data_IF_849105868812
#
_entry.id   IF_849105868812
#
_cell.length_a   1.000
_cell.length_b   1.000
_cell.length_c   1.000
_cell.angle_alpha   90.00
_cell.angle_beta   90.00
_cell.angle_gamma   90.00
#
_symmetry.space_group_name_H-M   'P 1'
#
loop_
_entity.id
_entity.type
_entity.pdbx_description
1 polymer ?
#
# COMPACT_ATOMS: atom_id res chain seq x y z
N UNK A 1 -17.26 -15.38 -28.98
CA UNK A 1 -16.02 -15.21 -28.89
C UNK A 1 -15.34 -14.71 -27.74
N UNK A 2 -16.21 -13.43 -27.02
CA UNK A 2 -15.50 -12.20 -26.07
C UNK A 2 -16.00 -13.38 -24.79
N UNK A 3 -17.25 -13.63 -24.55
CA UNK A 3 -17.26 -14.77 -23.68
C UNK A 3 -16.40 -16.10 -23.24
N UNK A 4 -15.80 -16.35 -24.55
CA UNK A 4 -14.77 -17.93 -24.37
C UNK A 4 -13.19 -16.86 -24.02
N UNK A 5 -13.35 -15.91 -24.68
CA UNK A 5 -11.78 -14.96 -24.07
C UNK A 5 -11.56 -14.82 -22.73
N UNK A 6 -13.44 -14.08 -22.53
CA UNK A 6 -12.96 -14.06 -20.58
C UNK A 6 -12.82 -15.33 -19.67
N UNK A 7 -13.19 -15.99 -20.46
CA UNK A 7 -12.97 -18.01 -19.42
C UNK A 7 -11.85 -17.64 -19.35
N UNK A 8 -10.85 -17.67 -20.73
CA UNK A 8 -9.60 -17.70 -20.90
C UNK A 8 -8.98 -17.17 -20.27
N UNK A 9 -9.29 -16.02 -19.97
CA UNK A 9 -8.21 -15.12 -18.96
C UNK A 9 -8.50 -15.29 -17.31
N UNK A 10 -9.91 -15.73 -16.75
CA UNK A 10 -9.53 -16.41 -15.72
C UNK A 10 -9.24 -17.38 -15.32
N UNK A 11 -8.86 -18.15 -16.27
CA UNK A 11 -8.20 -19.81 -16.01
C UNK A 11 -6.65 -19.36 -15.86
N UNK A 12 -6.04 -18.20 -17.39
CA UNK A 12 -4.99 -17.57 -17.35
C UNK A 12 -4.59 -16.97 -15.95
N UNK A 13 -4.96 -16.14 -15.04
CA UNK A 13 -4.85 -15.13 -13.81
C UNK A 13 -5.12 -16.33 -13.06
N UNK A 14 -5.97 -17.10 -12.77
CA UNK A 14 -5.97 -17.83 -11.72
C UNK A 14 -4.64 -18.98 -11.38
N UNK A 15 -4.10 -19.42 -12.85
CA UNK A 15 -3.38 -20.04 -12.97
C UNK A 15 -1.98 -19.72 -12.48
N UNK A 16 -2.10 -18.29 -13.04
CA UNK A 16 -0.72 -17.25 -12.19
C UNK A 16 -0.93 -17.05 -10.69
N UNK A 17 -1.71 -16.84 -10.19
CA UNK A 17 -1.82 -17.16 -8.87
C UNK A 17 -2.64 -15.93 -8.24
N UNK A 18 -3.86 -14.90 -9.38
CA UNK A 18 -4.57 -13.96 -8.96
C UNK A 18 -5.95 -14.97 -8.50
N UNK A 19 -6.00 -14.15 -7.16
CA UNK A 19 -7.55 -15.03 -6.61
C UNK A 19 -8.25 -14.82 -7.23
N UNK A 20 -8.45 -13.37 -7.69
CA UNK A 20 -10.22 -12.65 -7.98
C UNK A 20 -10.00 -11.93 -9.57
N UNK A 21 -10.57 -11.88 -10.32
CA UNK A 21 -10.49 -11.52 -11.42
C UNK A 21 -12.01 -10.95 -12.14
N UNK A 22 -12.04 -9.71 -12.12
CA UNK A 22 -13.29 -9.26 -12.57
C UNK A 22 -12.83 -8.40 -13.68
N UNK A 23 -14.21 -8.08 -14.77
CA UNK A 23 -14.28 -7.29 -15.57
C UNK A 23 -15.59 -5.78 -15.40
N UNK A 24 -14.57 -4.60 -16.15
CA UNK A 24 -15.43 -3.57 -16.15
C UNK A 24 -15.07 -3.49 -17.84
N UNK A 25 -16.37 -2.19 -18.63
CA UNK A 25 -16.05 -1.51 -19.58
C UNK A 25 -15.43 -0.29 -18.95
N UNK A 26 -14.39 0.57 -20.31
CA UNK A 26 -13.57 1.46 -19.71
C UNK A 26 -14.62 2.19 -19.92
N UNK A 27 -15.63 2.88 -20.33
CA UNK A 27 -16.52 3.63 -20.79
C UNK A 27 -18.00 3.69 -19.81
N UNK A 28 -17.85 5.03 -19.05
CA UNK A 28 -17.42 6.45 -18.77
C UNK A 28 -16.12 6.18 -17.96
N UNK A 29 -15.35 7.11 -18.45
CA UNK A 29 -14.01 7.20 -17.21
C UNK A 29 -14.70 7.11 -15.87
N UNK A 30 -13.60 6.78 -14.86
CA UNK A 30 -13.83 6.91 -13.00
C UNK A 30 -13.03 7.09 -12.49
N UNK A 31 -13.26 7.80 -11.46
CA UNK A 31 -12.52 8.24 -10.41
C UNK A 31 -12.12 9.39 -10.35
N UNK A 32 -11.51 9.55 -11.86
CA UNK A 32 -10.73 11.10 -11.96
C UNK A 32 -10.89 12.52 -10.79
N UNK A 33 -12.57 12.66 -10.66
CA UNK A 33 -13.45 13.81 -10.04
C UNK A 33 -12.18 13.44 -8.57
N UNK A 34 -12.27 12.25 -8.00
CA UNK A 34 -12.18 12.03 -6.54
C UNK A 34 -10.26 12.63 -6.51
N UNK A 35 -10.11 11.99 -7.68
CA UNK A 35 -8.60 11.80 -7.88
C UNK A 35 -7.88 13.78 -7.76
N UNK A 36 -8.64 14.51 -8.57
CA UNK A 36 -8.76 15.71 -8.98
C UNK A 36 -8.81 16.41 -7.67
N UNK A 37 -10.07 16.25 -7.04
CA UNK A 37 -10.76 16.75 -5.44
C UNK A 37 -9.26 16.70 -4.43
N UNK A 38 -8.56 15.38 -4.70
CA UNK A 38 -7.49 15.35 -3.41
C UNK A 38 -6.37 15.66 -3.94
N UNK A 39 -5.94 16.15 -5.29
CA UNK A 39 -4.47 16.69 -5.69
C UNK A 39 -4.98 18.67 -5.02
N UNK A 40 -6.46 19.14 -5.63
CA UNK A 40 -6.70 20.03 -5.88
C UNK A 40 -6.51 20.77 -4.44
N UNK A 41 -6.91 20.02 -3.03
CA UNK A 41 -6.68 20.00 -1.53
C UNK A 41 -5.18 19.63 -0.95
N UNK A 42 -4.48 19.63 -1.86
CA UNK A 42 -2.96 19.14 -1.54
C UNK A 42 -2.50 18.07 -0.93
N UNK A 43 -4.09 16.80 -0.33
CA UNK A 43 -3.51 16.14 0.47
C UNK A 43 -2.81 15.05 -0.43
N UNK A 44 -2.54 14.99 -1.36
CA UNK A 44 -0.90 14.24 -1.83
C UNK A 44 0.29 14.68 -0.96
N UNK A 45 0.40 15.43 -0.08
CA UNK A 45 1.27 15.99 0.38
C UNK A 45 2.73 15.98 -0.30
N UNK A 46 4.23 15.52 -0.61
CA UNK A 46 4.99 15.62 -0.90
C UNK A 46 5.04 14.53 -2.28
N UNK A 47 3.84 13.88 -2.62
CA UNK A 47 3.60 12.39 -3.85
C UNK A 47 3.48 13.57 -4.94
N UNK A 48 4.57 14.29 -5.94
CA UNK A 48 4.59 14.85 -6.85
C UNK A 48 4.17 14.46 -7.93
N UNK A 49 5.01 13.35 -8.23
CA UNK A 49 4.33 12.23 -9.35
C UNK A 49 2.58 12.14 -9.40
N UNK A 50 1.85 11.86 -8.76
CA UNK A 50 0.55 11.90 -8.60
C UNK A 50 -0.28 12.65 -9.83
N UNK A 51 0.54 14.39 -9.34
CA UNK A 51 0.25 15.50 -10.42
C UNK A 51 0.70 15.60 -12.15
N UNK A 52 1.86 15.27 -11.93
CA UNK A 52 2.64 14.76 -13.10
C UNK A 52 1.98 13.73 -13.49
N UNK A 53 1.63 12.23 -13.20
CA UNK A 53 0.55 11.40 -13.90
C UNK A 53 -0.34 11.37 -13.71
N UNK A 54 -1.25 12.74 -13.53
CA UNK A 54 -2.88 12.86 -13.71
C UNK A 54 -3.47 12.49 -15.54
N UNK A 55 -2.70 12.83 -16.31
CA UNK A 55 -3.41 13.17 -17.72
C UNK A 55 -3.15 11.36 -18.07
N UNK A 56 -2.67 10.77 -18.26
CA UNK A 56 -2.94 9.27 -18.47
C UNK A 56 -3.76 8.20 -17.35
N UNK A 57 -3.90 9.30 -16.08
CA UNK A 57 -5.17 8.41 -14.99
C UNK A 57 -6.42 8.92 -15.66
N UNK A 58 -6.48 9.92 -16.57
CA UNK A 58 -8.02 10.96 -16.64
C UNK A 58 -7.96 10.20 -17.93
N UNK A 59 -7.48 9.95 -18.46
CA UNK A 59 -7.78 9.12 -20.22
C UNK A 59 -6.86 7.87 -20.56
N UNK A 60 -7.51 7.03 -20.33
CA UNK A 60 -7.12 5.14 -20.57
C UNK A 60 -6.69 5.38 -21.64
N UNK A 61 -7.57 6.04 -22.83
CA UNK A 61 -6.98 5.86 -24.03
C UNK A 61 -5.44 6.13 -24.44
N UNK A 62 -5.24 6.78 -23.69
CA UNK A 62 -3.63 7.43 -24.05
C UNK A 62 -2.64 6.61 -23.34
N UNK A 63 -3.28 5.12 -22.25
CA UNK A 63 -2.40 4.07 -22.04
C UNK A 63 -2.52 2.64 -23.10
N UNK A 64 -3.70 2.73 -23.50
CA UNK A 64 -3.96 1.68 -25.22
C UNK A 64 -5.13 2.59 -25.79
N UNK A 65 -4.80 2.85 -26.75
CA UNK A 65 -5.13 3.66 -27.77
C UNK A 65 -6.60 2.12 -28.34
N UNK A 66 -7.89 2.96 -28.27
CA UNK A 66 -8.89 1.58 -28.05
C UNK A 66 -9.20 0.52 -27.29
N UNK A 67 -8.59 1.31 -26.24
CA UNK A 67 -8.98 0.32 -25.01
C UNK A 67 -10.94 0.00 -25.01
N UNK A 68 -11.26 -0.94 -24.46
CA UNK A 68 -12.58 -1.47 -24.12
C UNK A 68 -13.02 -1.51 -22.73
N UNK A 69 -12.37 -2.59 -22.45
CA UNK A 69 -12.41 -3.38 -21.17
C UNK A 69 -11.46 -3.23 -20.16
N UNK A 70 -11.48 -3.61 -18.96
CA UNK A 70 -10.60 -3.62 -17.90
C UNK A 70 -10.80 -4.40 -16.86
N UNK A 71 -10.13 -5.54 -16.99
CA UNK A 71 -9.62 -6.72 -15.96
C UNK A 71 -9.22 -6.06 -15.25
N UNK A 72 -9.65 -5.94 -13.69
CA UNK A 72 -9.47 -5.96 -12.31
C UNK A 72 -9.06 -7.26 -11.51
N UNK A 73 -7.95 -7.65 -11.23
CA UNK A 73 -7.23 -8.88 -10.66
C UNK A 73 -7.02 -8.42 -8.75
N UNK A 74 -6.84 -9.54 -8.27
CA UNK A 74 -6.68 -9.44 -7.36
C UNK A 74 -5.76 -10.54 -6.49
N UNK A 75 -4.96 -10.08 -5.71
CA UNK A 75 -3.62 -10.98 -4.65
C UNK A 75 -3.71 -10.70 -3.20
N UNK A 76 -4.57 -12.14 -2.66
CA UNK A 76 -4.49 -11.74 -1.26
C UNK A 76 -2.99 -11.75 -0.53
N UNK A 77 -2.82 -11.20 0.50
CA UNK A 77 -1.32 -10.70 1.06
C UNK A 77 -1.53 -10.82 2.52
N UNK A 78 -2.84 -11.36 3.29
CA UNK A 78 -3.03 -11.33 4.45
C UNK A 78 -1.86 -12.99 5.12
N UNK A 79 -1.17 -12.61 5.65
CA UNK A 79 -0.67 -13.53 6.52
C UNK A 79 -0.86 -13.42 8.03
N UNK A 80 -0.76 -14.45 9.38
CA UNK A 80 -0.63 -13.99 10.83
C UNK A 80 0.50 -13.26 10.93
N UNK A 81 0.49 -12.27 11.96
CA UNK A 81 1.38 -11.97 12.14
C UNK A 81 2.43 -12.58 12.85
N UNK A 82 3.85 -12.15 12.86
CA UNK A 82 4.58 -13.72 13.68
C UNK A 82 4.55 -12.83 15.15
N UNK A 83 5.23 -13.67 15.47
CA UNK A 83 5.06 -13.31 17.02
C UNK A 83 6.08 -12.13 17.23
N UNK A 84 5.61 -11.38 18.36
CA UNK A 84 6.73 -10.07 18.80
C UNK A 84 7.20 -10.47 19.73
N UNK A 85 9.02 -10.25 19.24
CA UNK A 85 9.89 -10.68 19.68
C UNK A 85 9.99 -9.70 21.28
N UNK A 86 10.83 -10.87 22.00
CA UNK A 86 11.04 -9.85 23.17
C UNK A 86 12.40 -9.39 23.44
N UNK A 87 12.12 -7.72 22.72
CA UNK A 87 13.01 -6.83 21.98
C UNK A 87 12.14 -5.29 21.68
N UNK A 88 13.35 -4.28 21.73
CA UNK A 88 12.22 -3.13 21.11
C UNK A 88 12.45 -3.16 19.28
N UNK A 89 11.24 -3.40 19.08
CA UNK A 89 11.01 -3.41 17.64
C UNK A 89 10.00 -2.58 16.96
N UNK A 90 10.28 -2.29 15.80
CA UNK A 90 9.39 -1.63 15.40
C UNK A 90 8.18 -2.63 14.42
N UNK A 91 6.75 -1.98 14.02
CA UNK A 91 6.53 -2.63 13.88
C UNK A 91 5.95 -2.11 12.35
N UNK A 92 5.47 -3.25 10.92
CA UNK A 92 5.68 -3.55 9.64
C UNK A 92 4.78 -3.43 9.33
N UNK A 93 3.98 -2.68 8.56
CA UNK A 93 2.20 -2.81 7.97
C UNK A 93 2.35 -4.22 7.36
N UNK A 94 1.33 -5.28 6.84
CA UNK A 94 1.08 -6.56 6.74
C UNK A 94 1.67 -6.74 4.94
N UNK A 95 1.56 -5.61 4.27
CA UNK A 95 1.89 -5.70 2.86
C UNK A 95 3.74 -6.14 2.69
N UNK A 96 4.25 -5.49 3.50
CA UNK A 96 5.78 -5.22 2.87
C UNK A 96 6.45 -6.61 3.77
N UNK A 97 5.97 -7.46 4.85
CA UNK A 97 6.57 -8.35 5.08
C UNK A 97 7.42 -9.73 3.91
N UNK A 98 6.67 -9.53 3.10
CA UNK A 98 7.27 -10.76 1.99
C UNK A 98 8.44 -9.95 0.92
N UNK A 99 8.17 -10.83 -0.26
CA UNK A 99 8.66 -10.10 -1.91
C UNK A 99 8.03 -8.80 -1.60
N UNK A 100 8.92 -7.98 -2.71
CA UNK A 100 8.66 -6.71 -3.33
C UNK A 100 7.10 -7.33 -4.44
N UNK A 101 5.79 -6.80 -3.61
CA UNK A 101 4.60 -7.26 -4.62
C UNK A 101 4.53 -6.24 -6.18
N UNK A 102 5.46 -5.21 -6.31
CA UNK A 102 5.12 -4.73 -7.65
C UNK A 102 6.07 -5.47 -8.70
N UNK A 103 6.84 -5.77 -8.01
CA UNK A 103 7.58 -7.42 -9.10
C UNK A 103 7.25 -8.28 -9.05
N UNK A 104 6.77 -9.12 -8.09
CA UNK A 104 6.19 -10.26 -8.43
C UNK A 104 4.82 -10.33 -8.83
N UNK A 105 3.82 -9.13 -8.77
CA UNK A 105 2.73 -8.98 -9.45
C UNK A 105 2.97 -8.54 -11.11
N UNK A 106 3.99 -7.62 -11.06
CA UNK A 106 4.39 -7.11 -12.32
C UNK A 106 4.92 -8.33 -13.08
N UNK A 107 5.94 -9.74 -12.79
CA UNK A 107 6.07 -10.03 -13.46
C UNK A 107 4.97 -11.68 -13.94
N UNK A 108 3.72 -11.69 -13.12
CA UNK A 108 2.52 -12.48 -13.02
C UNK A 108 1.72 -11.88 -14.09
N UNK A 109 1.60 -10.08 -14.48
CA UNK A 109 1.00 -9.53 -15.51
C UNK A 109 1.67 -9.81 -16.90
N UNK A 110 3.08 -9.38 -16.78
CA UNK A 110 3.46 -9.69 -18.26
C UNK A 110 3.56 -11.00 -18.55
N UNK A 111 3.61 -12.68 -17.66
CA UNK A 111 3.47 -13.74 -18.18
C UNK A 111 1.72 -13.71 -18.67
N UNK A 112 1.12 -13.08 -17.84
CA UNK A 112 -0.60 -13.10 -18.24
C UNK A 112 -0.60 -12.77 -19.68
N UNK A 113 -0.21 -11.26 -19.84
CA UNK A 113 -0.06 -10.53 -20.95
C UNK A 113 0.65 -11.65 -22.69
N UNK A 114 1.80 -12.24 -21.94
CA UNK A 114 2.12 -13.40 -23.65
C UNK A 114 1.12 -14.49 -23.40
N UNK A 115 0.78 -14.34 -22.23
CA UNK A 115 -0.11 -16.34 -22.96
C UNK A 115 -1.38 -15.79 -23.32
N UNK A 116 -2.21 -14.41 -23.26
CA UNK A 116 -3.39 -13.78 -23.96
C UNK A 116 -2.96 -13.44 -25.43
N UNK A 117 -1.55 -13.00 -25.74
CA UNK A 117 -1.35 -13.02 -27.21
C UNK A 117 -1.32 -14.41 -27.61
N UNK A 118 -0.55 -15.48 -27.21
CA UNK A 118 -0.55 -16.73 -27.61
C UNK A 118 -1.50 -17.04 -27.87
N UNK A 119 -2.62 -16.88 -27.03
CA UNK A 119 -4.07 -17.65 -27.37
C UNK A 119 -4.93 -16.68 -28.55
N UNK A 120 -4.36 -15.38 -28.54
CA UNK A 120 -5.69 -14.45 -29.27
C UNK A 120 -4.19 -12.84 -29.56
N UNK A 121 -3.84 -13.33 -31.06
CA UNK A 121 -2.19 -12.60 -31.55
C UNK A 121 -2.88 -11.32 -31.97
N UNK A 122 -4.23 -11.09 -32.22
CA UNK A 122 -4.36 -10.07 -32.23
C UNK A 122 -4.71 -8.37 -31.18
N UNK A 123 -4.51 -9.27 -30.50
CA UNK A 123 -5.28 -8.57 -28.66
C UNK A 123 -3.96 -7.55 -28.30
N UNK A 124 -4.55 -6.11 -28.60
CA UNK A 124 -3.70 -5.24 -27.56
C UNK A 124 -3.98 -5.08 -25.94
N UNK A 125 -3.02 -4.94 -25.26
CA UNK A 125 -2.76 -4.96 -24.17
C UNK A 125 -2.11 -4.14 -23.27
N UNK A 126 -2.81 -3.54 -21.82
CA UNK A 126 -1.50 -2.50 -21.29
C UNK A 126 -2.19 -2.71 -19.99
N UNK A 127 -1.32 -3.02 -19.07
CA UNK A 127 -0.89 -3.82 -17.77
C UNK A 127 -0.34 -3.47 -16.84
N UNK A 128 -0.86 -3.21 -15.15
CA UNK A 128 -0.42 -2.03 -14.61
C UNK A 128 -0.43 -2.83 -12.83
N UNK A 129 0.11 -2.25 -12.16
CA UNK A 129 0.39 -2.39 -10.76
C UNK A 129 1.09 -1.34 -9.75
N UNK A 130 0.48 -0.90 -8.95
CA UNK A 130 0.52 0.38 -7.82
C UNK A 130 1.31 1.48 -8.74
N UNK A 131 2.48 1.87 -9.26
CA UNK A 131 3.29 2.22 -9.73
C UNK A 131 3.21 2.76 -11.46
N UNK A 132 2.07 2.51 -12.23
CA UNK A 132 1.15 2.62 -13.19
C UNK A 132 -0.16 3.33 -13.40
N UNK A 133 0.11 4.39 -14.13
CA UNK A 133 -1.32 5.54 -13.23
C UNK A 133 -2.68 4.39 -14.19
N UNK A 134 -2.88 3.78 -13.33
CA UNK A 134 -4.64 3.76 -12.83
C UNK A 134 -4.83 3.86 -12.00
N UNK A 135 -5.84 4.55 -11.66
CA UNK A 135 -6.89 4.81 -10.80
C UNK A 135 -7.72 3.35 -10.21
N UNK A 136 -6.90 2.90 -9.59
CA UNK A 136 -6.67 1.10 -9.41
C UNK A 136 -8.46 0.80 -8.79
N UNK A 137 -8.47 1.67 -7.84
CA UNK A 137 -9.27 1.20 -6.67
C UNK A 137 -10.93 1.52 -7.43
N UNK A 138 -11.00 2.54 -8.66
CA UNK A 138 -11.86 3.11 -8.75
C UNK A 138 -12.84 2.24 -9.79
N UNK A 139 -11.31 1.47 -10.61
CA UNK A 139 -11.70 0.52 -11.59
C UNK A 139 -11.74 -0.53 -11.31
N UNK A 140 -11.75 -1.03 -10.00
CA UNK A 140 -11.81 -2.57 -8.98
C UNK A 140 -13.34 -2.07 -8.35
N UNK A 141 -13.40 -0.81 -7.70
CA UNK A 141 -14.94 -0.87 -7.56
C UNK A 141 -16.15 -1.10 -8.31
N UNK A 142 -15.63 -0.03 -9.85
CA UNK A 142 -16.20 -0.69 -11.10
C UNK A 142 -16.53 -1.75 -11.43
N UNK A 143 -15.63 -2.31 -11.61
CA UNK A 143 -15.57 -4.62 -12.07
C UNK A 143 -16.43 -5.24 -10.52
N UNK A 144 -16.68 -4.25 -9.43
CA UNK A 144 -17.75 -5.16 -8.70
C UNK A 144 -16.23 -6.26 -7.76
N UNK A 145 -15.27 -5.81 -7.98
CA UNK A 145 -14.15 -6.59 -7.17
C UNK A 145 -14.31 -6.42 -5.80
N UNK A 146 -14.53 -5.05 -5.23
CA UNK A 146 -14.98 -4.42 -3.91
C UNK A 146 -15.78 -2.80 -3.93
N UNK A 147 -15.62 -2.54 -2.66
CA UNK A 147 -16.14 -1.51 -2.76
C UNK A 147 -15.40 0.05 -2.19
N UNK A 148 -15.33 0.89 -2.36
CA UNK A 148 -14.02 2.07 -1.38
C UNK A 148 -15.00 2.47 -0.41
N UNK A 149 -14.09 2.02 0.71
CA UNK A 149 -14.47 2.03 1.99
C UNK A 149 -14.11 3.55 2.80
N UNK A 150 -14.61 3.88 3.75
CA UNK A 150 -14.67 5.60 4.70
C UNK A 150 -13.06 5.50 4.76
N UNK A 151 -12.21 4.34 4.76
CA UNK A 151 -10.43 4.60 4.84
C UNK A 151 -10.16 4.38 3.22
N UNK A 152 -10.79 4.73 2.70
CA UNK A 152 -10.34 4.93 0.92
C UNK A 152 -9.53 3.51 0.87
N UNK A 153 -9.85 2.02 1.54
CA UNK A 153 -9.21 1.16 0.79
C UNK A 153 -10.59 0.71 -0.10
N UNK A 154 -9.88 -0.55 -1.46
CA UNK A 154 -10.49 -1.30 -1.44
C UNK A 154 -11.16 -2.41 -0.78
N UNK A 155 -12.14 -2.54 -0.75
CA UNK A 155 -12.94 -3.78 0.07
C UNK A 155 -13.83 -4.71 -0.28
N UNK A 156 -13.10 -6.13 0.24
CA UNK A 156 -14.22 -7.33 -0.32
C UNK A 156 -15.16 -7.26 0.45
N UNK A 157 -16.67 -7.49 0.08
CA UNK A 157 -17.47 -7.05 1.64
C UNK A 157 -17.21 -8.38 2.28
N UNK A 158 -17.13 -8.34 3.66
CA UNK A 158 -17.19 -9.88 4.90
C UNK A 158 -16.07 -10.36 4.85
N UNK A 159 -15.50 -9.92 3.48
CA UNK A 159 -14.18 -10.63 3.27
C UNK A 159 -12.69 -10.48 3.80
N UNK A 160 -11.76 -9.34 3.01
CA UNK A 160 -11.11 -8.48 3.30
C UNK A 160 -10.72 -7.26 2.53
N UNK A 161 -9.46 -6.69 2.97
CA UNK A 161 -9.37 -5.64 2.54
C UNK A 161 -7.70 -5.66 1.92
N UNK A 162 -7.02 -6.74 2.63
CA UNK A 162 -6.01 -6.90 2.85
C UNK A 162 -5.33 -8.11 1.17
N UNK A 163 -5.80 -7.31 0.17
CA UNK A 163 -5.12 -7.55 -1.39
C UNK A 163 -4.24 -6.42 -2.01
N UNK A 164 -3.74 -6.88 -3.36
CA UNK A 164 -2.85 -6.48 -3.96
C UNK A 164 -4.38 -6.32 -4.99
N UNK A 165 -3.63 -5.01 -5.53
CA UNK A 165 -4.75 -4.44 -7.40
C UNK A 165 -3.79 -4.51 -8.17
N UNK A 166 -4.11 -5.11 -8.99
CA UNK A 166 -3.48 -5.09 -10.39
C UNK A 166 -4.46 -4.70 -11.77
N UNK A 167 -3.99 -4.35 -12.87
CA UNK A 167 -4.96 -3.87 -14.10
C UNK A 167 -4.54 -4.53 -15.49
N UNK A 168 -5.45 -5.07 -15.98
CA UNK A 168 -5.26 -5.41 -17.85
C UNK A 168 -6.36 -4.70 -18.31
N UNK A 169 -5.84 -3.79 -18.70
CA UNK A 169 -6.79 -3.17 -20.01
C UNK A 169 -6.26 -3.28 -20.89
N UNK A 170 -7.40 -3.38 -22.18
CA UNK A 170 -7.69 -4.36 -23.49
C UNK A 170 -8.27 -3.72 -24.48
N UNK A 171 -8.03 -3.98 -25.66
CA UNK A 171 -8.83 -3.43 -27.14
C UNK A 171 -9.97 -3.89 -27.48
N UNK A 172 -10.11 -4.87 -26.51
CA UNK A 172 -11.67 -5.99 -27.02
C UNK A 172 -12.84 -5.42 -25.90
N UNK A 173 -14.13 -5.88 -26.31
CA UNK A 173 -15.33 -5.73 -25.35
C UNK A 173 -15.08 -6.93 -24.69
N UNK A 174 -15.99 -6.94 -23.48
CA UNK A 174 -15.94 -8.35 -22.81
C UNK A 174 -17.04 -8.13 -21.92
N UNK A 175 -17.75 -8.82 -21.49
CA UNK A 175 -19.13 -8.97 -20.70
C UNK A 175 -18.38 -8.27 -19.43
N UNK A 176 -18.80 -7.39 -18.95
CA UNK A 176 -18.66 -6.42 -17.69
C UNK A 176 -19.39 -7.20 -16.27
N UNK A 177 -18.38 -7.33 -15.72
CA UNK A 177 -19.25 -7.73 -14.55
C UNK A 177 -19.84 -7.07 -13.43
N UNK A 178 -21.27 -7.03 -12.83
CA UNK A 178 -21.82 -6.40 -12.33
C UNK A 178 -21.18 -5.92 -10.84
N UNK A 179 -21.33 -4.32 -10.93
CA UNK A 179 -20.55 -4.05 -9.65
C UNK A 179 -21.52 -4.03 -8.41
N UNK A 180 -20.52 -3.53 -7.47
CA UNK A 180 -21.45 -4.10 -6.43
C UNK A 180 -22.69 -2.72 -5.81
N UNK A 181 -23.83 -2.66 -5.55
CA UNK A 181 -25.30 -1.77 -5.42
C UNK A 181 -25.15 -0.99 -4.29
N UNK A 182 -24.27 -1.23 -4.09
CA UNK A 182 -24.36 -1.25 -2.16
C UNK A 182 -23.30 -0.49 -1.28
N UNK A 183 -23.32 0.51 -0.50
CA UNK A 183 -21.99 0.92 0.38
C UNK A 183 -22.20 0.32 1.31
N UNK A 184 -20.83 -0.42 1.87
CA UNK A 184 -21.12 -1.68 3.15
C UNK A 184 -20.52 -1.20 3.83
N UNK A 185 -19.79 0.25 4.43
CA UNK A 185 -19.72 0.78 5.88
C UNK A 185 -20.98 1.23 6.58
N UNK A 186 -22.35 1.68 5.72
CA UNK A 186 -23.21 2.01 6.58
C UNK A 186 -23.32 3.13 7.30
N UNK A 187 -23.48 2.86 8.48
CA UNK A 187 -23.14 4.26 9.50
C UNK A 187 -21.69 3.89 10.33
N UNK A 188 -20.86 3.10 10.09
CA UNK A 188 -19.97 2.51 10.82
C UNK A 188 -18.60 3.53 10.72
N UNK A 189 -17.91 3.71 11.43
CA UNK A 189 -16.90 4.86 11.47
C UNK A 189 -15.42 4.83 12.15
N UNK A 190 -15.74 3.03 12.39
CA UNK A 190 -14.15 2.55 13.35
C UNK A 190 -13.58 2.96 13.22
N UNK A 191 -12.68 3.39 11.31
CA UNK A 191 -11.43 3.69 11.04
C UNK A 191 -10.91 5.10 10.79
N UNK A 192 -12.43 6.05 11.28
CA UNK A 192 -12.24 7.33 10.98
C UNK A 192 -11.71 7.07 12.54
N UNK A 193 -12.23 7.02 13.23
CA UNK A 193 -12.14 7.03 14.96
C UNK A 193 -10.94 6.48 15.55
N UNK A 194 -10.46 5.71 15.32
CA UNK A 194 -9.18 4.99 15.37
C UNK A 194 -7.63 5.30 14.96
N UNK A 195 -8.24 6.47 13.66
CA UNK A 195 -7.09 6.61 13.33
C UNK A 195 -6.41 7.93 14.07
N UNK A 196 -5.13 7.12 15.02
CA UNK A 196 -4.36 8.15 16.19
C UNK A 196 -4.11 9.66 15.92
N UNK A 197 -3.80 9.73 14.21
CA UNK A 197 -3.47 11.19 13.76
C UNK A 197 -4.59 11.90 12.99
N UNK A 198 -5.66 11.79 13.13
CA UNK A 198 -6.66 12.29 12.49
C UNK A 198 -6.58 12.61 10.91
N UNK A 199 -5.61 11.62 9.73
CA UNK A 199 -5.78 11.51 8.83
C UNK A 199 -7.09 11.44 8.15
N UNK A 200 -7.80 10.84 8.52
CA UNK A 200 -9.10 10.84 7.48
C UNK A 200 -9.95 12.25 8.01
N UNK A 201 -9.66 13.47 7.40
CA UNK A 201 -10.38 14.59 7.47
C UNK A 201 -12.31 14.25 6.96
N UNK A 202 -12.92 13.34 6.68
CA UNK A 202 -13.79 13.20 6.76
C UNK A 202 -14.00 11.42 5.92
N UNK A 203 -15.49 11.22 6.01
CA UNK A 203 -15.50 10.13 5.40
C UNK A 203 -15.11 9.37 3.60
N UNK A 204 -14.17 8.74 3.50
CA UNK A 204 -13.56 8.54 2.21
C UNK A 204 -12.85 9.68 1.83
N UNK A 205 -12.09 10.33 2.80
CA UNK A 205 -10.96 11.45 2.41
C UNK A 205 -9.98 11.36 3.05
N UNK A 206 -8.63 11.13 2.80
CA UNK A 206 -7.17 11.11 3.62
C UNK A 206 -7.34 12.33 3.29
N UNK A 207 -6.39 12.63 4.26
CA UNK A 207 -4.96 13.67 4.15
C UNK A 207 -3.74 13.12 4.28
N UNK A 208 -2.49 12.46 3.65
CA UNK A 208 -1.47 11.75 3.64
C UNK A 208 -0.67 12.74 4.68
N UNK A 209 -0.70 14.15 4.74
CA UNK A 209 0.30 14.87 5.46
C UNK A 209 0.61 14.13 6.64
N UNK A 210 -0.86 13.47 7.53
CA UNK A 210 -1.48 13.16 8.45
C UNK A 210 -0.92 11.64 8.29
N UNK A 211 -1.12 10.92 7.55
CA UNK A 211 -0.93 9.45 7.34
C UNK A 211 0.34 8.63 7.81
N UNK A 212 -0.12 8.51 9.47
CA UNK A 212 1.21 6.99 9.58
C UNK A 212 1.92 6.49 7.75
N UNK A 213 1.25 6.11 7.40
CA UNK A 213 2.02 5.55 6.36
C UNK A 213 2.62 5.96 5.29
N UNK A 214 2.22 7.27 4.88
CA UNK A 214 3.10 8.35 3.88
C UNK A 214 3.99 8.63 4.97
N UNK A 215 3.67 9.26 6.15
CA UNK A 215 5.13 9.33 7.13
C UNK A 215 5.90 8.81 7.13
N UNK A 216 6.07 7.31 7.31
CA UNK A 216 7.05 6.33 7.43
C UNK A 216 7.32 6.02 5.90
N UNK A 217 6.91 5.91 4.67
CA UNK A 217 7.48 5.71 3.57
C UNK A 217 7.88 6.99 2.64
N UNK A 218 7.11 7.50 2.27
CA UNK A 218 7.24 9.10 1.21
C UNK A 218 7.62 9.38 1.97
N UNK A 219 7.45 10.11 2.60
CA UNK A 219 8.02 11.54 3.70
C UNK A 219 9.32 11.57 4.01
N UNK A 220 10.01 12.64 2.96
CA UNK A 220 11.34 12.71 3.00
C UNK A 220 11.83 13.55 3.74
N UNK A 221 11.08 14.09 4.30
CA UNK A 221 11.43 15.48 5.35
C UNK A 221 11.27 15.28 6.83
N UNK A 222 11.23 15.98 7.57
CA UNK A 222 10.67 15.83 8.98
C UNK A 222 9.32 15.36 9.63
N UNK A 223 8.94 14.44 10.42
CA UNK A 223 7.89 14.38 10.72
C UNK A 223 7.48 15.43 11.76
N UNK A 224 6.40 16.07 11.77
CA UNK A 224 6.00 17.28 12.43
C UNK A 224 5.60 16.72 13.71
N UNK A 225 6.66 17.57 15.10
CA UNK A 225 6.57 16.93 16.30
C UNK A 225 5.22 16.49 17.19
N UNK A 226 4.29 16.72 16.46
CA UNK A 226 2.88 16.78 16.98
C UNK A 226 1.67 15.25 16.62
N UNK A 227 2.58 14.88 15.40
CA UNK A 227 2.66 13.48 15.09
C UNK A 227 3.46 12.52 15.48
N UNK A 228 4.72 12.97 15.99
CA UNK A 228 5.74 12.01 16.31
C UNK A 228 5.65 10.54 17.09
N UNK A 229 4.73 11.05 18.41
CA UNK A 229 3.94 10.27 19.44
C UNK A 229 2.88 9.50 18.90
N UNK A 230 1.77 9.86 18.52
CA UNK A 230 0.63 9.24 17.39
C UNK A 230 1.18 8.10 16.33
N UNK A 231 2.30 8.32 15.92
CA UNK A 231 2.38 7.22 15.47
C UNK A 231 2.76 5.75 15.90
N UNK A 232 2.95 5.59 17.38
CA UNK A 232 3.04 4.58 18.24
C UNK A 232 4.45 3.79 18.22
N UNK A 233 4.25 2.54 17.76
CA UNK A 233 5.23 1.52 16.92
C UNK A 233 5.79 1.01 15.47
N UNK A 234 4.96 2.01 14.78
CA UNK A 234 5.05 2.13 13.54
C UNK A 234 6.39 2.62 12.93
N UNK A 235 7.24 1.63 12.35
CA UNK A 235 8.36 1.96 11.69
C UNK A 235 8.19 1.94 10.14
N UNK A 236 6.90 1.30 9.45
CA UNK A 236 7.21 1.33 8.18
C UNK A 236 5.80 0.85 7.99
N UNK A 237 5.12 1.71 7.02
CA UNK A 237 3.38 1.68 6.87
C UNK A 237 2.41 1.73 8.09
N UNK A 238 1.12 1.68 7.77
CA UNK A 238 0.23 1.38 8.83
C UNK A 238 -0.90 0.40 8.38
N UNK A 239 -1.32 -0.26 9.36
CA UNK A 239 -2.69 -1.02 8.89
C UNK A 239 -3.59 -0.84 9.94
N UNK A 240 -3.57 0.37 10.78
CA UNK A 240 -4.40 0.28 11.94
C UNK A 240 -5.96 0.21 11.73
N UNK A 241 -6.02 1.37 10.11
CA UNK A 241 -7.85 1.47 9.86
C UNK A 241 -8.28 0.43 8.75
N UNK A 242 -7.34 -0.53 8.52
CA UNK A 242 -7.79 -2.07 8.29
C UNK A 242 -7.87 -2.63 9.23
N UNK A 243 -6.82 -3.14 10.11
CA UNK A 243 -7.09 -3.89 11.34
C UNK A 243 -8.24 -3.66 12.08
N UNK A 244 -8.86 -2.27 12.58
CA UNK A 244 -10.28 -2.02 13.07
C UNK A 244 -11.61 -2.29 11.85
N UNK A 245 -11.40 -2.36 10.72
CA UNK A 245 -12.55 -2.74 10.03
C UNK A 245 -13.49 -3.63 10.34
N UNK A 246 -14.17 -4.15 10.70
CA UNK A 246 -15.41 -5.32 10.33
C UNK A 246 -15.24 -6.16 9.48
N UNK A 247 -15.18 -5.84 8.21
CA UNK A 247 -15.26 -6.84 6.92
C UNK A 247 -13.68 -7.29 6.92
N UNK A 248 -12.72 -7.09 7.92
CA UNK A 248 -11.45 -7.67 8.02
C UNK A 248 -11.45 -8.78 8.89
N UNK A 249 -12.39 -8.64 10.10
CA UNK A 249 -12.36 -9.58 11.41
C UNK A 249 -12.08 -11.53 11.15
N UNK A 250 -12.46 -11.75 9.63
CA UNK A 250 -12.46 -13.39 8.91
C UNK A 250 -11.27 -13.22 8.51
N UNK A 251 -10.53 -12.40 8.09
CA UNK A 251 -9.71 -12.27 6.89
C UNK A 251 -8.98 -13.73 6.29
N UNK A 252 -9.02 -14.01 5.23
CA UNK A 252 -8.82 -14.84 4.22
C UNK A 252 -7.43 -15.05 4.17
N UNK A 253 -6.52 -16.24 5.11
CA UNK A 253 -5.21 -15.95 4.68
C UNK A 253 -4.40 -16.49 2.90
N UNK A 254 -3.43 -15.40 3.00
CA UNK A 254 -3.24 -15.37 2.01
C UNK A 254 -1.88 -16.93 1.28
N UNK A 255 -1.79 -17.41 -0.07
CA UNK A 255 -1.91 -18.49 -0.12
C UNK A 255 -0.41 -18.42 -0.79
N UNK A 256 0.59 -17.41 -1.10
CA UNK A 256 1.52 -17.46 -1.79
C UNK A 256 2.37 -16.98 -1.01
N UNK A 257 2.97 -17.84 -0.79
CA UNK A 257 4.36 -18.02 -0.04
C UNK A 257 5.73 -17.13 0.17
N UNK A 258 5.41 -16.07 -1.47
CA UNK A 258 6.71 -15.00 -1.75
C UNK A 258 6.28 -14.34 -1.14
N UNK A 259 4.83 -13.72 -0.44
CA UNK A 259 3.82 -13.16 0.38
C UNK A 259 4.21 -13.37 1.89
N UNK A 260 4.63 -14.41 2.28
CA UNK A 260 4.81 -14.45 3.84
C UNK A 260 6.40 -14.02 4.50
N UNK A 261 5.79 -13.64 5.93
CA UNK A 261 6.60 -12.92 6.19
C UNK A 261 7.83 -13.45 6.62
N UNK A 262 9.37 -12.72 6.07
CA UNK A 262 10.50 -13.06 6.15
C UNK A 262 10.74 -13.13 7.31
N UNK A 263 11.76 -13.49 8.01
CA UNK A 263 12.34 -13.32 9.40
C UNK A 263 12.88 -11.76 9.14
N UNK A 264 12.29 -11.23 10.64
CA UNK A 264 12.42 -9.70 11.27
C UNK A 264 11.76 -8.78 10.30
N UNK A 265 11.28 -8.96 9.21
CA UNK A 265 10.64 -7.92 8.50
C UNK A 265 9.01 -7.69 8.72
N UNK A 266 8.40 -8.28 9.72
CA UNK A 266 7.08 -8.34 10.68
C UNK A 266 7.03 -7.10 11.61
N UNK A 267 8.66 -6.89 12.23
CA UNK A 267 9.10 -6.35 13.78
C UNK A 267 10.81 -6.21 13.36
N UNK A 268 10.81 -5.17 12.96
CA UNK A 268 12.53 -4.31 12.88
C UNK A 268 12.85 -4.52 13.75
N UNK A 269 14.16 -4.68 14.07
CA UNK A 269 14.63 -4.42 15.91
C UNK A 269 15.61 -3.17 15.17
N UNK A 270 15.12 -2.06 16.58
CA UNK A 270 15.36 -1.14 16.58
C UNK A 270 16.67 -0.91 16.66
N UNK A 271 17.58 -1.26 17.46
CA UNK A 271 19.39 -1.69 17.91
C UNK A 271 19.81 -1.49 16.48
N UNK A 272 19.44 -2.48 16.08
CA UNK A 272 20.06 -2.92 14.52
C UNK A 272 19.80 -1.92 13.73
N UNK A 273 18.93 -1.42 13.24
CA UNK A 273 18.78 -0.41 12.37
C UNK A 273 19.57 0.98 12.70
N UNK A 274 19.28 1.51 14.11
CA UNK A 274 20.54 2.77 14.42
C UNK A 274 22.06 2.47 14.24
N UNK A 275 22.05 1.54 14.01
CA UNK A 275 23.69 1.11 14.40
C UNK A 275 24.19 0.67 12.56
N UNK A 276 23.23 0.06 12.21
CA UNK A 276 23.49 -0.54 10.73
C UNK A 276 24.44 0.60 9.85
N UNK A 277 25.45 0.27 8.60
CA UNK A 277 25.49 1.21 8.12
C UNK A 277 24.44 1.30 6.87
N UNK A 278 24.28 2.04 5.69
CA UNK A 278 23.68 2.53 5.20
C UNK A 278 23.06 1.41 4.11
N UNK A 279 24.37 0.68 3.51
CA UNK A 279 24.54 -0.76 3.05
C UNK A 279 24.22 -1.69 3.29
N UNK A 280 24.13 -2.09 4.40
CA UNK A 280 23.77 -3.03 5.36
C UNK A 280 22.29 -2.68 5.18
N UNK A 281 21.44 -1.76 5.50
CA UNK A 281 20.12 -1.69 5.52
C UNK A 281 19.46 -1.95 4.01
N UNK A 282 20.24 -1.16 2.92
CA UNK A 282 19.95 -1.19 1.52
C UNK A 282 19.62 -3.00 1.15
N UNK A 283 20.83 -3.96 1.70
CA UNK A 283 21.40 -5.43 1.31
C UNK A 283 19.96 -6.13 1.87
N UNK A 284 19.89 -6.15 3.13
CA UNK A 284 19.17 -6.66 3.94
C UNK A 284 17.32 -6.09 3.42
N UNK A 285 17.12 -5.37 3.16
CA UNK A 285 15.85 -5.51 2.29
C UNK A 285 15.66 -5.29 0.83
N UNK A 286 16.79 -6.05 0.58
CA UNK A 286 16.57 -5.94 -1.12
C UNK A 286 15.12 -7.05 -1.64
N UNK A 287 14.79 -6.55 -2.92
CA UNK A 287 13.81 -7.27 -3.47
C UNK A 287 12.73 -7.10 -2.12
N UNK A 288 12.28 -6.50 -1.71
CA UNK A 288 11.02 -6.60 -0.73
C UNK A 288 10.26 -4.49 -0.27
N UNK A 289 9.51 -4.78 -0.42
CA UNK A 289 8.89 -2.91 0.15
C UNK A 289 9.91 -2.19 0.77
N UNK A 290 10.20 -2.63 2.08
CA UNK A 290 11.11 -2.08 3.34
C UNK A 290 11.74 -1.19 2.30
N UNK A 291 12.93 -1.78 1.60
CA UNK A 291 13.87 -0.93 0.53
C UNK A 291 13.31 0.74 0.13
N UNK A 292 12.02 1.17 0.14
CA UNK A 292 11.77 1.71 -0.65
C UNK A 292 11.17 3.04 0.21
N UNK A 293 11.55 3.17 1.64
CA UNK A 293 11.94 4.42 2.75
C UNK A 293 13.24 4.69 2.74
N UNK A 294 14.10 3.49 2.35
CA UNK A 294 15.94 3.85 2.35
C UNK A 294 16.23 3.94 3.83
N UNK A 295 17.43 4.24 4.03
CA UNK A 295 18.52 3.93 5.47
C UNK A 295 17.83 5.05 6.22
N UNK A 296 18.16 5.75 5.98
CA UNK A 296 17.79 7.42 6.19
C UNK A 296 16.49 7.49 6.90
N UNK A 297 15.04 6.89 5.97
CA UNK A 297 13.93 7.48 6.99
C UNK A 297 13.34 6.14 7.42
N UNK A 298 14.32 5.24 7.88
CA UNK A 298 14.23 4.13 8.61
C UNK A 298 14.90 4.23 9.54
N UNK A 299 15.70 5.13 9.83
CA UNK A 299 16.59 5.38 11.31
C UNK A 299 15.68 6.26 11.59
N UNK A 300 14.98 7.38 11.17
CA UNK A 300 14.38 8.37 11.01
C UNK A 300 13.36 7.81 11.93
N UNK A 301 12.50 7.00 11.60
CA UNK A 301 11.32 6.04 12.14
C UNK A 301 11.71 5.49 13.17
N UNK A 302 13.06 4.49 13.53
CA UNK A 302 13.19 3.99 14.21
C UNK A 302 13.34 5.19 15.60
N UNK A 303 14.06 6.12 15.41
CA UNK A 303 14.18 7.23 16.85
C UNK A 303 12.74 7.41 17.39
N UNK A 304 12.05 7.63 16.07
CA UNK A 304 10.83 8.26 17.10
C UNK A 304 9.89 6.77 17.51
N UNK A 305 10.02 5.48 16.88
CA UNK A 305 9.51 3.80 18.10
C UNK A 305 9.99 4.53 19.11
N UNK A 306 11.59 4.31 19.45
CA UNK A 306 12.20 4.06 20.17
C UNK A 306 11.25 5.13 21.28
N UNK A 307 11.68 6.18 21.06
CA UNK A 307 10.88 7.37 22.21
C UNK A 307 9.57 7.27 22.34
N UNK A 308 8.80 6.71 21.90
CA UNK A 308 6.92 6.27 21.97
C UNK A 308 7.32 4.84 22.87
N UNK A 309 7.95 3.81 22.52
CA UNK A 309 7.96 2.41 23.31
C UNK A 309 8.97 3.03 25.04
N UNK A 310 9.32 3.83 25.01
CA UNK A 310 10.55 4.35 26.22
C UNK A 310 11.30 3.16 26.30
N UNK A 311 12.03 2.75 25.11
CA UNK A 311 13.41 2.12 24.57
C UNK A 311 14.78 2.74 25.24
N UNK A 312 14.84 2.72 26.83
CA UNK A 312 16.31 3.18 27.59
C UNK A 312 17.07 2.63 27.14
N UNK A 313 17.33 1.48 26.85
CA UNK A 313 18.57 0.56 26.38
C UNK A 313 19.23 1.76 25.27
N UNK A 314 18.47 1.52 24.52
CA UNK A 314 18.92 2.52 23.30
C UNK A 314 19.15 4.01 23.30
N UNK A 315 19.31 4.46 24.20
CA UNK A 315 20.31 5.76 24.81
C UNK A 315 21.19 6.24 23.81
N UNK A 316 22.56 5.42 24.31
CA UNK A 316 23.32 5.41 23.73
C UNK A 316 23.69 5.79 21.73
N UNK A 317 22.66 4.40 21.14
CA UNK A 317 22.16 4.61 19.97
C UNK A 317 21.62 6.09 19.27
N UNK A 318 21.11 6.64 20.03
CA UNK A 318 20.44 8.25 20.14
C UNK A 318 20.99 9.33 19.75
N UNK A 319 21.82 8.94 21.08
CA UNK A 319 23.25 10.16 21.21
C UNK A 319 24.19 10.28 19.66
N UNK A 320 24.16 8.88 19.28
CA UNK A 320 25.31 8.73 18.27
C UNK A 320 24.45 9.43 17.17
N UNK A 321 23.64 9.26 16.99
CA UNK A 321 22.31 10.14 15.93
C UNK A 321 22.39 11.43 16.14
N UNK A 322 22.42 12.24 17.40
CA UNK A 322 22.30 13.65 17.61
C UNK A 322 23.92 14.43 17.26
N UNK A 323 25.15 13.02 17.52
CA UNK A 323 25.91 13.95 17.53
C UNK A 323 26.54 13.72 15.48
N UNK A 324 26.20 12.57 14.69
CA UNK A 324 26.30 12.33 13.45
C UNK A 324 25.68 13.59 12.73
N UNK A 325 26.23 13.29 11.31
CA UNK A 325 26.38 14.83 10.41
C UNK A 325 24.67 14.98 9.88
N UNK A 326 24.03 14.12 9.69
CA UNK A 326 22.56 14.40 9.44
C UNK A 326 21.09 15.06 9.85
N UNK A 327 21.30 16.02 9.47
CA UNK A 327 20.26 16.57 10.49
C UNK A 327 18.90 16.39 11.06
N UNK A 328 17.82 15.67 9.80
CA UNK A 328 17.13 15.16 10.07
C UNK A 328 17.06 13.73 11.11
N UNK A 329 18.11 12.61 11.38
CA UNK A 329 18.63 12.12 12.25
C UNK A 329 18.41 12.92 13.75
N UNK A 330 19.18 13.47 13.49
CA UNK A 330 19.78 14.55 15.11
C UNK A 330 18.48 15.24 15.76
N UNK A 331 17.53 15.66 14.96
CA UNK A 331 16.44 16.44 15.22
C UNK A 331 15.39 15.20 15.82
N UNK A 332 15.10 14.09 15.51
CA UNK A 332 14.41 13.07 15.49
C UNK A 332 15.19 11.94 16.97
N UNK A 333 16.01 12.26 17.15
CA UNK A 333 17.19 11.73 18.11
C UNK A 333 16.80 12.30 19.28
N UNK A 334 17.13 13.62 19.04
CA UNK A 334 16.60 14.74 20.35
C UNK A 334 15.69 14.45 20.61
N UNK A 335 14.33 14.45 19.86
CA UNK A 335 13.13 14.32 20.13
C UNK A 335 12.72 13.27 21.43
N UNK A 336 13.21 12.17 20.74
CA UNK A 336 13.16 10.74 21.20
C UNK A 336 13.50 10.94 22.60
N UNK A 337 14.66 11.75 23.03
CA UNK A 337 16.15 11.76 23.99
C UNK A 337 14.77 12.18 24.92
N UNK A 338 14.16 13.43 24.48
CA UNK A 338 13.72 14.83 25.53
C UNK A 338 12.32 13.93 26.08
N UNK A 339 11.65 13.20 24.83
CA UNK A 339 10.71 12.28 25.17
C UNK A 339 10.91 11.48 26.12
N UNK A 340 11.73 10.42 26.16
CA UNK A 340 12.20 9.37 27.26
C UNK A 340 12.77 9.81 28.39
N UNK A 341 12.78 11.12 28.72
CA UNK A 341 13.52 11.58 29.73
C UNK A 341 12.08 12.67 30.70
N UNK A 342 11.38 12.69 30.37
CA UNK A 342 9.71 12.99 30.66
C UNK A 342 8.85 11.91 31.62
N UNK A 343 9.27 10.44 30.97
CA UNK A 343 8.32 9.58 31.30
C UNK A 343 9.36 9.07 32.47
#
# INVERSE_FOLDING_TARGET
MSQQMLQAIRQEADFLGFNRCNVASVEPYVGIEHYDSYLAKGHHAGMSWMVRSRPPRARPDLLLPGAKSIVTLGVDYRWPRPERPNKSVGRVSAYAWGRDYHKLIGKRLKKLGFRLKDLFPELNLYWGVDSRPFIERAWAERSGLGFVGKNTMLISPGQTSFFFLAMLMLDVDLPSTEPLKRNFCGKCRKCLDFCPTDAFVGPFQLDARKCISYLTIEHKGSIPTHLRSLMGDWIFGCDLCQEVCPHNHKTPEGKLRDLAPREGHAWIDLAWILSASDDEILKKYEGTPLRRAGPIRLKRNAAVVAGNINAQHLHKHLRDLCDGSVELLREHARWALDLMSKN
#
